data_IF_584718390526
#
_entry.id   IF_584718390526
#
_cell.length_a   1.000
_cell.length_b   1.000
_cell.length_c   1.000
_cell.angle_alpha   90.00
_cell.angle_beta   90.00
_cell.angle_gamma   90.00
#
_symmetry.space_group_name_H-M   'P 1'
#
loop_
_entity.id
_entity.type
_entity.pdbx_description
1 polymer ?
#
# COMPACT_ATOMS: atom_id res chain seq x y z
N UNK A 1 12.81 11.66 -0.12
CA UNK A 1 12.81 10.50 -0.61
C UNK A 1 12.65 9.53 0.60
N UNK A 2 14.48 9.42 0.87
CA UNK A 2 14.66 8.31 2.20
C UNK A 2 13.87 8.60 3.03
N UNK A 3 13.44 9.74 4.00
CA UNK A 3 12.60 10.11 4.84
C UNK A 3 11.29 9.48 4.70
N UNK A 4 10.22 9.38 3.01
CA UNK A 4 9.47 8.84 2.53
C UNK A 4 9.22 7.09 2.90
N UNK A 5 10.51 6.69 2.68
CA UNK A 5 10.73 5.47 2.63
C UNK A 5 10.59 4.71 4.01
N UNK A 6 11.23 5.75 4.66
CA UNK A 6 11.70 4.86 6.15
C UNK A 6 10.48 5.56 6.64
N UNK A 7 9.34 6.48 6.85
CA UNK A 7 7.93 6.52 6.91
C UNK A 7 7.14 4.80 6.40
N UNK A 8 7.34 4.77 5.29
CA UNK A 8 6.52 3.56 4.93
C UNK A 8 6.63 2.48 5.26
N UNK A 9 8.36 2.00 5.91
CA UNK A 9 8.75 1.40 6.41
C UNK A 9 8.36 1.03 7.59
N UNK A 10 8.33 2.08 8.32
CA UNK A 10 6.99 2.51 9.85
C UNK A 10 5.91 2.05 9.93
N UNK A 11 5.18 2.49 9.20
CA UNK A 11 3.58 2.58 8.66
C UNK A 11 3.34 0.56 8.76
N UNK A 12 4.35 0.52 7.44
CA UNK A 12 4.13 -1.39 7.43
C UNK A 12 4.48 -2.12 8.61
N UNK A 13 5.40 -1.88 9.56
CA UNK A 13 5.55 -2.77 10.90
C UNK A 13 4.09 -2.72 11.15
N UNK A 14 3.41 -1.30 11.82
CA UNK A 14 2.40 -1.16 12.35
C UNK A 14 1.15 -1.56 11.61
N UNK A 15 1.50 -1.57 10.81
CA UNK A 15 0.09 -2.16 9.97
C UNK A 15 0.33 -3.91 9.80
N UNK A 16 1.22 -4.30 9.62
CA UNK A 16 1.97 -5.92 10.04
C UNK A 16 1.25 -6.36 11.45
N UNK A 17 1.51 -5.63 12.14
CA UNK A 17 0.82 -5.91 13.36
C UNK A 17 -0.36 -5.76 13.74
N UNK A 18 -0.58 -5.34 13.40
CA UNK A 18 -2.59 -4.91 13.24
C UNK A 18 -3.34 -6.51 12.29
N UNK A 19 -2.64 -6.41 10.78
CA UNK A 19 -2.91 -7.61 10.76
C UNK A 19 -2.25 -8.55 11.39
N UNK A 20 -1.42 -8.79 12.10
CA UNK A 20 -1.42 -10.35 12.63
C UNK A 20 -1.81 -10.33 13.74
N UNK A 21 -2.91 -9.45 14.77
CA UNK A 21 -3.31 -9.85 15.65
C UNK A 21 -4.90 -10.35 15.25
N UNK A 22 -5.06 -10.10 13.83
CA UNK A 22 -6.59 -10.15 13.37
C UNK A 22 -7.70 -9.58 14.41
N UNK A 23 -8.82 -9.97 14.13
CA UNK A 23 -10.01 -9.76 15.04
C UNK A 23 -9.97 -10.74 16.51
N UNK A 24 -8.87 -10.17 17.07
CA UNK A 24 -8.66 -10.46 18.81
C UNK A 24 -10.38 -10.32 19.32
N UNK A 25 -11.77 -11.30 18.80
CA UNK A 25 -12.90 -11.25 19.17
C UNK A 25 -14.04 -10.60 18.38
N UNK A 26 -14.67 -11.22 17.47
CA UNK A 26 -15.65 -10.75 17.93
C UNK A 26 -16.38 -10.66 19.36
N UNK A 27 -15.67 -9.33 19.46
CA UNK A 27 -16.40 -8.93 21.17
C UNK A 27 -18.00 -9.07 20.59
N UNK A 28 -18.51 -9.51 21.71
CA UNK A 28 -20.15 -9.14 21.39
C UNK A 28 -20.44 -7.95 22.52
N UNK A 29 -19.43 -7.06 22.51
CA UNK A 29 -19.26 -5.83 23.29
C UNK A 29 -19.51 -4.58 22.34
N UNK A 30 -21.09 -4.18 21.73
CA UNK A 30 -21.65 -3.04 21.33
C UNK A 30 -21.05 -2.17 22.39
N UNK A 31 -20.27 -1.67 21.90
CA UNK A 31 -19.91 -0.36 23.01
C UNK A 31 -21.01 0.89 22.49
N UNK A 32 -21.52 1.33 23.71
CA UNK A 32 -23.33 1.84 23.46
C UNK A 32 -23.93 3.07 22.85
N UNK A 33 -22.88 3.37 21.60
CA UNK A 33 -23.36 4.26 20.58
C UNK A 33 -23.43 3.27 19.62
N UNK A 34 -23.15 2.18 19.46
CA UNK A 34 -23.48 1.23 18.34
C UNK A 34 -21.87 1.14 17.12
N UNK A 35 -21.40 1.91 17.34
CA UNK A 35 -20.35 2.20 16.45
C UNK A 35 -19.03 1.15 16.51
N UNK A 36 -19.67 0.34 14.99
CA UNK A 36 -19.10 -0.83 14.38
C UNK A 36 -17.42 -0.85 14.78
N UNK A 37 -16.95 -2.10 14.94
CA UNK A 37 -15.26 -2.35 14.68
C UNK A 37 -14.79 -1.87 13.68
N UNK A 38 -13.72 -0.86 13.98
CA UNK A 38 -13.16 -0.13 12.69
C UNK A 38 -12.81 -0.96 11.87
N UNK A 39 -12.93 -1.04 10.24
CA UNK A 39 -12.13 -1.63 9.53
C UNK A 39 -10.81 -1.21 8.93
N UNK A 40 -9.82 -2.36 8.87
CA UNK A 40 -9.02 -2.67 8.95
C UNK A 40 -7.83 -1.41 7.79
N UNK A 41 -8.45 -1.52 6.81
CA UNK A 41 -8.71 -0.42 5.68
C UNK A 41 -8.31 1.03 5.95
N UNK A 42 -9.67 1.57 7.16
CA UNK A 42 -9.25 3.02 8.07
C UNK A 42 -8.37 2.61 8.71
N UNK A 43 -7.60 1.72 9.27
CA UNK A 43 -6.50 1.83 10.23
C UNK A 43 -5.58 1.85 9.96
N UNK A 44 -5.34 1.54 8.72
CA UNK A 44 -4.37 1.61 7.81
C UNK A 44 -3.77 2.49 7.07
N UNK A 45 -4.91 3.30 6.90
CA UNK A 45 -5.10 4.76 6.46
C UNK A 45 -4.71 5.48 7.09
N UNK A 46 -5.19 5.62 8.44
CA UNK A 46 -4.64 6.65 9.88
C UNK A 46 -3.58 6.00 10.12
N UNK A 47 -2.52 5.03 10.13
CA UNK A 47 -1.53 4.75 10.48
C UNK A 47 -0.72 5.06 9.67
N UNK A 48 -1.15 4.98 7.97
CA UNK A 48 0.13 5.72 6.81
C UNK A 48 -0.04 7.79 7.03
N UNK A 49 -1.50 7.98 6.77
CA UNK A 49 -1.68 9.36 7.14
C UNK A 49 -0.69 10.31 8.20
N UNK A 50 -1.19 9.02 9.54
CA UNK A 50 -0.08 9.92 10.69
C UNK A 50 1.05 10.13 10.79
N UNK A 51 1.62 8.59 10.04
CA UNK A 51 2.91 8.69 9.75
C UNK A 51 3.79 9.52 8.58
N UNK A 52 2.80 9.80 7.71
CA UNK A 52 3.28 11.02 6.48
C UNK A 52 3.26 12.67 6.90
N UNK A 53 1.97 13.01 8.03
CA UNK A 53 2.22 14.11 8.80
C UNK A 53 2.86 14.55 9.57
N UNK A 54 4.56 13.89 10.04
CA UNK A 54 5.45 14.11 10.54
C UNK A 54 6.39 14.74 9.52
N UNK A 55 6.02 14.42 8.13
CA UNK A 55 7.27 15.06 7.07
C UNK A 55 7.07 16.15 6.45
N UNK A 56 7.78 16.99 6.47
CA UNK A 56 7.44 18.43 6.31
C UNK A 56 8.29 18.63 4.73
N UNK A 57 8.74 17.30 4.13
CA UNK A 57 8.87 16.90 3.06
C UNK A 57 7.30 16.73 2.14
N UNK A 58 6.83 15.97 2.67
CA UNK A 58 5.45 16.12 2.23
C UNK A 58 4.25 16.89 2.37
N UNK A 59 3.79 17.21 0.86
CA UNK A 59 2.79 18.75 0.74
C UNK A 59 1.23 18.31 0.99
N UNK A 60 1.28 17.29 0.53
CA UNK A 60 -0.44 16.46 0.14
C UNK A 60 -0.26 14.98 0.19
N UNK A 61 -1.35 14.48 0.38
CA UNK A 61 -1.44 12.96 0.00
C UNK A 61 -3.00 13.19 -0.55
N UNK A 62 -3.28 11.72 -0.76
CA UNK A 62 -4.51 10.90 -1.11
C UNK A 62 -4.55 9.84 -0.94
N UNK A 63 -5.43 9.52 -0.27
CA UNK A 63 -5.61 8.20 -0.41
C UNK A 63 -6.98 7.24 -0.93
N UNK A 64 -6.98 5.90 -0.77
CA UNK A 64 -8.32 4.96 -1.39
C UNK A 64 -9.54 5.65 -0.46
N UNK A 65 -9.43 5.27 0.66
CA UNK A 65 -10.24 5.27 2.54
C UNK A 65 -10.69 6.74 2.19
N UNK A 66 -10.31 8.01 1.70
CA UNK A 66 -10.54 9.46 1.66
C UNK A 66 -11.18 10.35 0.30
N UNK A 67 -12.17 10.90 0.63
CA UNK A 67 -13.16 11.32 -0.37
C UNK A 67 -12.46 12.39 -1.21
N UNK A 68 -11.58 13.41 -0.12
CA UNK A 68 -10.65 14.63 -0.37
C UNK A 68 -9.17 14.46 -0.09
N UNK A 69 -8.54 15.30 -0.79
CA UNK A 69 -6.84 15.25 -1.14
C UNK A 69 -6.88 16.25 0.71
N UNK A 70 -5.79 15.74 1.26
CA UNK A 70 -5.52 16.22 2.32
C UNK A 70 -4.03 16.87 2.70
N UNK A 71 -4.25 18.46 3.02
CA UNK A 71 -3.17 19.11 2.83
C UNK A 71 -2.34 18.92 3.90
N UNK A 72 -0.48 18.81 4.04
CA UNK A 72 -0.14 18.17 5.35
C UNK A 72 1.18 19.57 5.60
N UNK A 73 1.95 19.64 4.35
CA UNK A 73 2.48 20.96 4.25
C UNK A 73 3.17 21.91 3.14
N UNK A 74 2.19 22.82 2.99
CA UNK A 74 2.20 24.25 2.44
C UNK A 74 3.76 24.09 1.25
N UNK A 75 4.92 23.93 2.05
CA UNK A 75 6.16 24.17 1.77
C UNK A 75 6.57 22.52 1.24
N UNK A 76 5.96 21.65 1.05
CA UNK A 76 6.45 20.32 0.88
C UNK A 76 6.87 20.01 -0.46
N UNK A 77 7.41 18.87 -0.85
CA UNK A 77 7.87 18.92 -2.40
C UNK A 77 6.99 17.82 -2.94
N UNK A 78 6.71 16.63 -2.12
CA UNK A 78 6.10 15.62 -2.43
C UNK A 78 4.71 15.54 -2.69
N UNK A 79 4.00 14.87 -3.59
CA UNK A 79 2.98 14.45 -3.02
C UNK A 79 2.76 12.95 -3.16
N UNK A 80 1.53 12.07 -2.26
CA UNK A 80 1.71 11.21 -2.22
C UNK A 80 0.11 10.70 -2.40
N UNK A 81 -0.01 9.63 -3.40
CA UNK A 81 -1.13 8.62 -3.62
C UNK A 81 -1.28 7.54 -2.75
N UNK A 82 -1.78 6.51 -1.69
CA UNK A 82 -1.60 5.43 -1.68
C UNK A 82 -2.93 4.87 -1.56
N UNK A 83 -3.10 3.69 -2.13
CA UNK A 83 -4.27 2.54 -1.43
C UNK A 83 -3.45 1.98 -0.20
N UNK A 84 -3.89 2.10 1.00
CA UNK A 84 -3.95 1.71 2.40
C UNK A 84 -3.84 0.09 2.32
N UNK A 85 -4.30 -0.75 1.64
CA UNK A 85 -4.66 -1.61 2.40
C UNK A 85 -5.56 -2.40 0.48
N UNK A 86 -4.75 -2.65 0.03
CA UNK A 86 -4.89 -3.73 -1.43
C UNK A 86 -5.75 -5.09 -0.66
N UNK A 87 -6.94 -5.38 -1.29
CA UNK A 87 -7.42 -6.88 -1.55
C UNK A 87 -7.94 -7.24 -0.02
N UNK A 88 -8.08 -5.78 1.10
CA UNK A 88 -8.70 -6.05 2.33
C UNK A 88 -9.54 -7.15 2.60
N UNK A 89 -10.59 -7.64 1.26
CA UNK A 89 -11.38 -8.74 1.61
C UNK A 89 -10.83 -9.81 1.75
N UNK A 90 -9.95 -10.02 1.25
CA UNK A 90 -8.73 -11.38 1.51
C UNK A 90 -8.17 -11.80 2.65
N UNK A 91 -8.21 -10.76 3.90
CA UNK A 91 -7.68 -10.97 5.19
C UNK A 91 -8.55 -12.21 5.82
N UNK A 92 -9.64 -11.84 5.39
CA UNK A 92 -10.86 -13.12 6.40
C UNK A 92 -10.25 -14.76 6.43
N UNK A 93 -9.96 -14.69 4.97
CA UNK A 93 -9.18 -15.69 4.00
C UNK A 93 -7.67 -16.21 4.43
N UNK A 94 -6.74 -15.55 5.12
CA UNK A 94 -5.57 -15.46 4.87
C UNK A 94 -4.74 -15.43 4.09
N UNK A 95 -5.19 -14.73 2.66
CA UNK A 95 -4.75 -14.79 1.79
C UNK A 95 -3.94 -13.00 1.97
N UNK A 96 -2.78 -12.97 0.41
CA UNK A 96 -1.66 -11.86 0.78
C UNK A 96 -2.60 -10.55 0.56
N UNK A 97 -2.16 -9.63 0.97
CA UNK A 97 -2.92 -8.32 0.80
C UNK A 97 -1.80 -7.23 0.82
N UNK A 98 -2.00 -6.18 0.27
CA UNK A 98 -0.78 -5.05 0.18
C UNK A 98 -1.05 -3.65 0.51
N UNK A 99 -0.15 -2.79 0.38
CA UNK A 99 0.12 -1.08 0.36
C UNK A 99 0.65 -0.88 -0.96
N UNK A 100 -0.26 0.09 -1.82
CA UNK A 100 0.74 0.79 -2.45
C UNK A 100 0.55 2.32 -2.41
N UNK A 101 1.92 2.46 -3.08
CA UNK A 101 2.10 4.10 -3.35
C UNK A 101 2.61 4.45 -4.08
N UNK A 102 2.37 5.98 -4.78
CA UNK A 102 2.73 6.54 -5.68
C UNK A 102 3.68 7.98 -5.10
N UNK A 103 4.48 7.97 -5.70
CA UNK A 103 5.41 9.46 -4.97
C UNK A 103 5.43 10.34 -6.23
N UNK A 104 4.67 11.43 -6.04
CA UNK A 104 4.92 12.45 -7.29
C UNK A 104 5.30 13.94 -6.88
N UNK A 105 5.66 14.65 -7.89
CA UNK A 105 5.69 15.94 -7.83
C UNK A 105 5.08 16.91 -8.57
N UNK A 106 4.90 18.10 -8.44
CA UNK A 106 3.77 19.18 -9.28
C UNK A 106 2.24 19.36 -8.72
N UNK A 107 2.43 17.61 -9.48
CA UNK A 107 0.71 17.00 -9.72
C UNK A 107 0.26 15.80 -9.53
N UNK A 108 -0.90 15.09 -9.41
CA UNK A 108 -1.40 13.54 -9.10
C UNK A 108 -1.03 12.95 -10.73
N UNK A 109 -0.62 13.22 -12.10
CA UNK A 109 -0.18 13.10 -13.33
C UNK A 109 0.73 11.70 -13.20
N UNK A 110 -0.04 10.46 -13.99
CA UNK A 110 1.40 9.59 -13.69
C UNK A 110 2.81 10.07 -14.44
N UNK A 111 3.17 10.96 -15.72
CA UNK A 111 4.28 11.30 -15.89
C UNK A 111 5.06 11.99 -14.84
N UNK A 112 4.32 12.67 -13.49
CA UNK A 112 5.06 13.48 -12.50
C UNK A 112 5.13 11.90 -11.24
N UNK A 113 5.40 10.73 -11.52
CA UNK A 113 5.54 9.86 -10.75
C UNK A 113 7.32 10.10 -10.13
N UNK A 114 7.96 10.12 -9.51
CA UNK A 114 9.21 9.74 -8.94
C UNK A 114 9.51 8.62 -8.48
N UNK A 115 8.91 8.25 -7.86
CA UNK A 115 9.14 7.15 -7.23
C UNK A 115 7.64 6.09 -6.87
N UNK A 116 7.93 4.55 -6.94
CA UNK A 116 6.78 4.27 -6.27
C UNK A 116 7.14 2.49 -5.60
N UNK A 117 6.01 2.51 -4.99
CA UNK A 117 6.34 1.47 -3.88
C UNK A 117 5.11 0.72 -3.65
N UNK A 118 5.12 -0.48 -3.32
CA UNK A 118 4.12 -1.64 -3.08
C UNK A 118 4.91 -2.64 -2.06
N UNK A 119 3.71 -3.14 -0.77
CA UNK A 119 4.06 -3.72 -0.06
C UNK A 119 3.59 -4.96 -0.31
N UNK A 120 3.72 -5.98 0.22
CA UNK A 120 3.17 -7.65 0.12
C UNK A 120 3.38 -7.88 1.58
N UNK A 121 1.88 -8.21 1.76
CA UNK A 121 1.64 -8.69 3.75
C UNK A 121 1.26 -10.23 3.60
N UNK A 122 2.35 -10.98 2.88
CA UNK A 122 2.08 -12.39 2.81
C UNK A 122 2.51 -13.38 3.93
N UNK A 123 3.18 -14.55 3.07
CA UNK A 123 4.01 -15.50 4.63
C UNK A 123 5.13 -14.71 4.74
N UNK A 124 5.66 -13.70 4.43
CA UNK A 124 6.92 -12.90 4.40
C UNK A 124 6.03 -11.74 3.95
N UNK A 125 6.62 -10.25 4.94
CA UNK A 125 6.74 -9.02 4.20
C UNK A 125 7.79 -8.83 3.14
N UNK A 126 7.26 -8.17 2.08
CA UNK A 126 8.18 -7.52 1.29
C UNK A 126 7.83 -6.54 0.63
N UNK A 127 8.97 -5.34 0.07
CA UNK A 127 8.76 -4.11 -0.04
C UNK A 127 9.32 -3.74 -1.66
N UNK A 128 8.49 -3.81 -2.33
CA UNK A 128 9.35 -3.04 -3.67
C UNK A 128 9.11 -2.25 -4.07
N UNK A 129 10.26 -0.74 -4.21
CA UNK A 129 10.62 0.11 -4.36
C UNK A 129 10.99 0.46 -6.06
N UNK A 130 10.36 1.21 -6.28
CA UNK A 130 11.19 1.92 -8.09
C UNK A 130 11.31 3.45 -7.86
N UNK A 131 12.46 3.65 -8.02
CA UNK A 131 13.40 5.07 -7.82
C UNK A 131 12.93 5.32 -9.55
N UNK A 132 12.49 5.50 -10.10
CA UNK A 132 12.54 5.64 -11.58
C UNK A 132 13.59 5.15 -12.63
N UNK A 133 14.76 4.63 -11.98
CA UNK A 133 15.77 3.41 -12.39
C UNK A 133 15.90 2.12 -12.38
N UNK A 134 15.24 1.77 -11.11
CA UNK A 134 15.95 0.43 -10.68
C UNK A 134 14.37 0.24 -9.96
N UNK A 135 14.34 -0.94 -10.22
CA UNK A 135 13.08 -1.45 -9.11
C UNK A 135 14.08 -2.56 -7.91
N UNK A 136 13.80 -2.40 -6.85
CA UNK A 136 14.75 -2.76 -5.65
C UNK A 136 13.78 -3.83 -4.89
N UNK A 137 13.53 -4.76 -4.52
CA UNK A 137 13.26 -5.93 -3.51
C UNK A 137 13.70 -5.77 -2.00
N UNK A 138 12.96 -5.45 -1.20
CA UNK A 138 13.76 -5.43 0.10
C UNK A 138 12.53 -6.67 1.14
N UNK A 139 12.76 -6.94 1.72
CA UNK A 139 12.54 -8.42 2.84
C UNK A 139 12.60 -7.89 4.19
N UNK A 140 11.42 -7.62 4.96
CA UNK A 140 11.13 -7.75 6.21
C UNK A 140 11.59 -8.84 7.05
N UNK A 141 12.57 -8.59 8.33
CA UNK A 141 12.96 -9.47 9.22
C UNK A 141 12.98 -9.04 10.43
N UNK A 142 12.89 -8.97 11.42
CA UNK A 142 13.30 -8.40 12.84
C UNK A 142 12.55 -6.79 12.68
N UNK A 143 11.50 -6.75 11.80
CA UNK A 143 10.87 -5.34 11.89
C UNK A 143 12.39 -4.44 10.78
N UNK A 144 12.81 -4.99 10.44
CA UNK A 144 14.12 -4.15 9.51
C UNK A 144 13.83 -4.42 7.93
N UNK A 145 13.86 -3.66 7.08
CA UNK A 145 13.75 -3.94 5.34
C UNK A 145 14.97 -4.41 5.09
N UNK A 146 15.40 -5.55 4.93
CA UNK A 146 16.97 -5.88 4.44
C UNK A 146 17.14 -6.24 2.67
N UNK A 147 17.90 -5.58 1.90
CA UNK A 147 17.91 -5.42 0.32
C UNK A 147 18.23 -7.04 0.06
N UNK A 148 17.33 -7.33 -1.01
CA UNK A 148 17.69 -8.62 -1.49
C UNK A 148 18.07 -8.60 -2.80
N UNK A 149 17.60 -7.63 -3.80
CA UNK A 149 18.10 -7.84 -5.32
C UNK A 149 17.41 -6.78 -6.15
N UNK A 150 17.70 -6.55 -7.25
CA UNK A 150 17.01 -5.46 -8.16
C UNK A 150 16.29 -6.46 -8.83
N UNK A 151 15.35 -6.45 -9.46
CA UNK A 151 14.07 -7.11 -10.08
C UNK A 151 14.24 -6.53 -11.86
N UNK A 152 14.47 -7.87 -12.52
CA UNK A 152 13.87 -7.31 -13.95
C UNK A 152 13.01 -8.43 -14.84
N UNK A 153 12.17 -8.09 -15.33
CA UNK A 153 11.07 -8.93 -15.98
C UNK A 153 12.27 -9.65 -17.03
N UNK A 154 11.64 -10.42 -17.42
CA UNK A 154 11.95 -11.34 -18.91
C UNK A 154 11.40 -10.95 -19.89
N UNK A 155 12.07 -10.86 -21.04
CA UNK A 155 10.90 -10.62 -22.36
C UNK A 155 9.72 -11.37 -22.48
N UNK A 156 9.75 -12.21 -21.84
CA UNK A 156 8.51 -13.31 -22.37
C UNK A 156 8.22 -14.10 -21.03
N UNK A 157 7.27 -14.36 -20.30
CA UNK A 157 6.35 -14.82 -19.05
C UNK A 157 6.00 -16.04 -19.59
N UNK A 158 5.60 -17.27 -18.37
CA UNK A 158 4.71 -18.62 -18.65
C UNK A 158 3.61 -18.46 -18.34
N UNK A 159 2.87 -17.34 -17.31
CA UNK A 159 1.90 -17.67 -16.44
C UNK A 159 1.00 -16.10 -17.31
N UNK A 160 -0.38 -16.62 -16.95
CA UNK A 160 -1.06 -15.16 -17.34
C UNK A 160 -2.24 -15.36 -15.97
N UNK A 161 -2.29 -13.96 -15.64
CA UNK A 161 -3.23 -14.35 -14.73
C UNK A 161 -4.29 -13.11 -14.50
N UNK A 162 -5.68 -13.63 -15.41
CA UNK A 162 -6.25 -12.09 -15.74
C UNK A 162 -8.03 -12.34 -14.96
N UNK A 163 -7.53 -10.76 -14.14
CA UNK A 163 -9.00 -11.23 -13.41
C UNK A 163 -10.78 -11.45 -13.85
N UNK A 164 -11.38 -10.98 -13.09
CA UNK A 164 -12.99 -11.00 -14.08
C UNK A 164 -13.17 -12.15 -14.55
N UNK A 165 -14.51 -12.26 -14.67
CA UNK A 165 -15.06 -13.92 -15.07
C UNK A 165 -15.05 -14.16 -16.79
N UNK A 166 -14.45 -14.82 -17.68
CA UNK A 166 -14.21 -14.99 -19.03
C UNK A 166 -15.43 -14.44 -19.43
N UNK A 167 -16.70 -15.08 -18.94
CA UNK A 167 -17.93 -14.57 -19.52
C UNK A 167 -18.17 -12.92 -20.08
N UNK A 168 -17.28 -12.08 -19.09
CA UNK A 168 -17.07 -10.67 -19.09
C UNK A 168 -15.92 -9.97 -19.75
N UNK A 169 -15.16 -10.85 -20.49
CA UNK A 169 -14.09 -10.39 -21.59
C UNK A 169 -14.62 -9.91 -22.31
N UNK A 170 -13.83 -8.45 -22.87
CA UNK A 170 -14.29 -7.87 -24.60
C UNK A 170 -13.70 -9.21 -25.42
N UNK A 171 -14.43 -9.61 -26.84
CA UNK A 171 -14.35 -10.65 -27.70
C UNK A 171 -12.44 -10.83 -28.00
N UNK A 172 -11.56 -9.98 -27.99
CA UNK A 172 -10.42 -10.19 -28.18
C UNK A 172 -9.78 -10.95 -27.47
N UNK A 173 -10.31 -10.36 -25.93
CA UNK A 173 -9.29 -11.08 -25.03
C UNK A 173 -9.97 -12.68 -24.45
N UNK A 174 -11.23 -13.09 -24.76
CA UNK A 174 -11.30 -14.33 -24.98
C UNK A 174 -10.66 -15.39 -26.31
N UNK A 175 -10.31 -14.56 -27.18
CA UNK A 175 -9.51 -15.39 -28.25
C UNK A 175 -8.33 -16.04 -27.98
N UNK A 176 -7.32 -15.31 -26.85
CA UNK A 176 -5.93 -15.01 -26.48
C UNK A 176 -5.72 -16.53 -25.59
#
# INVERSE_FOLDING_TARGET
MEEILESIKKSTIEIQKIIAKGDMGKSEEQNSTGDTQLKLDIISDVVIEDNFKLLTCVKQIVSEEQENIVDINKDGEYLIAYDPLDGSSLVDVNLSVGSIYGIFKNDFTGNNIVASVYVVFGPRVEMVVCDGETVKLYRMQNEEFNYIKDIKMNQKGDICSPGSTQQCWYPHHKEM
#
